data_IF_765179331996
#
_entry.id   IF_765179331996
#
_cell.length_a   1.000
_cell.length_b   1.000
_cell.length_c   1.000
_cell.angle_alpha   90.00
_cell.angle_beta   90.00
_cell.angle_gamma   90.00
#
_symmetry.space_group_name_H-M   'P 1'
#
loop_
_entity.id
_entity.type
_entity.pdbx_description
1 polymer ?
#
# COMPACT_ATOMS: atom_id res chain seq x y z
N UNK A 1 -11.04 -20.74 9.33
CA UNK A 1 -9.81 -20.28 8.97
C UNK A 1 -10.12 -20.33 7.49
N UNK A 2 -10.20 -19.07 7.07
CA UNK A 2 -9.88 -18.62 5.34
C UNK A 2 -8.08 -18.33 5.58
N UNK A 3 -7.17 -18.79 5.18
CA UNK A 3 -5.97 -18.08 4.97
C UNK A 3 -6.36 -16.86 4.17
N UNK A 4 -5.52 -15.87 4.67
CA UNK A 4 -5.25 -14.62 4.27
C UNK A 4 -4.67 -15.11 2.38
N UNK A 5 -5.37 -15.40 1.51
CA UNK A 5 -4.87 -16.21 0.35
C UNK A 5 -4.16 -15.05 -0.43
N UNK A 6 -3.12 -15.23 -0.06
CA UNK A 6 -1.99 -14.36 -1.14
C UNK A 6 -2.62 -14.50 -2.03
N UNK A 7 -1.89 -13.06 -2.89
CA UNK A 7 -2.67 -12.55 -4.21
C UNK A 7 -2.54 -14.00 -5.29
N UNK A 8 -3.33 -13.95 -5.81
CA UNK A 8 -3.08 -15.81 -6.62
C UNK A 8 -2.44 -14.91 -8.10
N UNK A 9 -1.65 -14.34 -8.11
CA UNK A 9 -0.81 -14.16 -9.00
C UNK A 9 0.52 -14.16 -8.90
N UNK A 10 0.81 -14.92 -9.79
CA UNK A 10 2.59 -15.17 -9.74
C UNK A 10 3.12 -14.18 -9.82
N UNK A 11 4.00 -13.47 -8.74
CA UNK A 11 5.39 -12.53 -8.74
C UNK A 11 6.20 -12.79 -10.05
N UNK A 12 6.86 -13.89 -10.27
CA UNK A 12 7.34 -14.14 -11.71
C UNK A 12 7.04 -13.51 -12.80
N UNK A 13 5.55 -13.63 -13.05
CA UNK A 13 4.66 -13.48 -14.49
C UNK A 13 4.63 -11.50 -14.12
N UNK A 14 4.20 -10.80 -13.14
CA UNK A 14 5.04 -9.61 -13.13
C UNK A 14 6.36 -9.06 -13.65
N UNK A 15 7.04 -10.06 -13.25
CA UNK A 15 8.67 -9.62 -13.30
C UNK A 15 9.42 -10.19 -14.75
N UNK A 16 8.47 -10.84 -15.73
CA UNK A 16 8.61 -11.16 -17.20
C UNK A 16 8.91 -9.59 -17.73
N UNK A 17 9.72 -9.51 -18.56
CA UNK A 17 10.40 -8.27 -19.50
C UNK A 17 9.00 -8.29 -20.51
N UNK A 18 8.49 -7.25 -20.84
CA UNK A 18 7.76 -6.54 -21.18
C UNK A 18 8.31 -6.89 -22.66
N UNK A 19 8.94 -6.95 -23.16
CA UNK A 19 9.51 -7.47 -24.67
C UNK A 19 10.60 -7.40 -24.69
N UNK A 20 11.33 -8.15 -25.75
CA UNK A 20 13.31 -8.15 -25.70
C UNK A 20 13.43 -6.64 -25.81
N UNK A 21 12.65 -5.56 -26.83
CA UNK A 21 13.37 -4.70 -27.19
C UNK A 21 13.16 -3.67 -26.05
N UNK A 22 11.98 -3.36 -25.28
CA UNK A 22 11.31 -2.59 -24.34
C UNK A 22 11.06 -3.19 -23.42
N UNK A 23 12.09 -3.61 -22.17
CA UNK A 23 11.77 -4.80 -21.24
C UNK A 23 10.80 -4.26 -20.06
N UNK A 24 10.75 -3.05 -19.97
CA UNK A 24 10.14 -2.09 -19.04
C UNK A 24 9.01 -1.70 -19.88
N UNK A 25 8.59 -1.81 -20.96
CA UNK A 25 7.69 -1.32 -21.66
C UNK A 25 7.36 0.25 -21.81
N UNK A 26 6.51 0.79 -21.83
CA UNK A 26 6.24 2.36 -22.19
C UNK A 26 5.79 3.11 -20.87
N UNK A 27 5.55 4.54 -20.67
CA UNK A 27 5.52 5.38 -19.55
C UNK A 27 4.07 5.43 -19.08
N UNK A 28 3.37 4.88 -18.21
CA UNK A 28 2.08 4.97 -18.00
C UNK A 28 1.59 6.40 -17.66
N UNK A 29 2.21 7.19 -17.70
CA UNK A 29 2.38 8.53 -16.29
C UNK A 29 1.33 9.30 -17.06
N UNK A 30 0.68 9.42 -18.56
CA UNK A 30 -0.06 10.06 -18.97
C UNK A 30 -1.30 9.31 -19.58
N UNK A 31 -1.06 7.92 -19.23
CA UNK A 31 -2.08 6.85 -19.96
C UNK A 31 -3.73 7.38 -19.40
N UNK A 32 -4.56 6.51 -19.75
CA UNK A 32 -5.55 6.34 -18.95
C UNK A 32 -5.99 5.41 -17.88
N UNK A 33 -4.90 3.93 -18.17
CA UNK A 33 -4.92 3.22 -16.99
C UNK A 33 -4.37 4.19 -15.98
N UNK A 34 -3.86 5.32 -15.69
CA UNK A 34 -3.56 5.70 -14.98
C UNK A 34 -4.23 6.21 -13.83
N UNK A 35 -5.06 7.05 -15.00
CA UNK A 35 -5.90 7.67 -14.25
C UNK A 35 -7.59 6.66 -13.81
N UNK A 36 -7.72 5.51 -14.59
CA UNK A 36 -8.72 4.32 -13.98
C UNK A 36 -8.16 3.91 -12.84
N UNK A 37 -7.02 3.50 -12.07
CA UNK A 37 -6.72 3.22 -10.90
C UNK A 37 -6.47 4.66 -9.95
N UNK A 38 -6.35 5.72 -10.27
CA UNK A 38 -6.87 6.89 -9.60
C UNK A 38 -8.00 6.82 -9.10
N UNK A 39 -9.09 6.38 -10.12
CA UNK A 39 -10.72 6.95 -9.58
C UNK A 39 -10.88 5.56 -9.24
N UNK A 40 -10.47 4.27 -9.76
CA UNK A 40 -10.64 3.08 -8.19
C UNK A 40 -10.26 3.35 -6.91
N UNK A 41 -9.17 3.89 -7.10
CA UNK A 41 -8.65 4.30 -5.35
C UNK A 41 -9.23 5.22 -4.63
N UNK A 42 -9.85 6.17 -5.31
CA UNK A 42 -10.60 7.38 -4.83
C UNK A 42 -11.72 6.85 -3.71
N UNK A 43 -11.45 7.51 -2.50
CA UNK A 43 -12.91 6.70 -1.55
C UNK A 43 -12.94 8.62 -1.70
N UNK A 44 -14.42 8.83 -0.73
CA UNK A 44 -14.80 9.65 -0.37
C UNK A 44 -14.13 9.92 1.46
N UNK A 45 -14.03 11.18 1.94
CA UNK A 45 -14.01 11.13 3.56
C UNK A 45 -15.57 10.93 4.01
N UNK A 46 -16.12 9.91 4.58
CA UNK A 46 -17.21 9.34 5.11
C UNK A 46 -17.44 10.69 6.51
N UNK A 47 -16.39 11.39 6.87
CA UNK A 47 -16.82 12.54 7.85
C UNK A 47 -17.03 13.91 7.32
N UNK A 48 -17.19 14.14 5.99
CA UNK A 48 -17.24 15.13 5.66
C UNK A 48 -18.26 15.20 5.44
N UNK A 49 -19.62 16.43 6.06
CA UNK A 49 -20.81 16.91 5.89
C UNK A 49 -21.56 16.77 4.52
N UNK A 50 -21.60 15.87 4.08
CA UNK A 50 -22.53 15.62 2.38
C UNK A 50 -23.68 17.39 3.24
N UNK A 51 -23.93 18.31 1.98
CA UNK A 51 -24.64 19.17 2.33
C UNK A 51 -26.43 18.35 1.88
N UNK A 52 -27.22 19.45 1.89
CA UNK A 52 -28.50 19.19 1.03
C UNK A 52 -28.69 18.12 0.14
N UNK A 53 -27.48 17.37 -0.99
CA UNK A 53 -27.35 16.53 -1.67
C UNK A 53 -26.55 15.23 -0.80
N UNK A 54 -27.23 14.30 -0.38
CA UNK A 54 -26.72 13.24 -0.06
C UNK A 54 -26.66 12.20 -1.39
N UNK A 55 -25.77 11.87 -1.73
CA UNK A 55 -24.88 11.09 -2.77
C UNK A 55 -24.03 10.09 -1.60
N UNK A 56 -23.90 8.73 -2.77
CA UNK A 56 -23.40 7.46 -2.12
C UNK A 56 -21.81 7.93 -1.78
N UNK A 57 -21.34 7.28 -0.55
CA UNK A 57 -19.70 7.71 -0.38
C UNK A 57 -19.10 6.87 -1.30
N UNK A 58 -18.32 7.46 -1.90
CA UNK A 58 -17.42 6.94 -2.81
C UNK A 58 -16.03 5.80 -2.23
N UNK A 59 -16.64 4.71 -2.00
CA UNK A 59 -15.77 3.69 -1.87
C UNK A 59 -14.65 3.18 -2.63
N UNK A 60 -13.13 3.09 -2.17
CA UNK A 60 -12.24 2.85 -3.34
C UNK A 60 -12.55 1.06 -3.45
N UNK A 61 -12.48 0.59 -5.05
CA UNK A 61 -12.61 -0.89 -5.07
C UNK A 61 -11.17 -1.27 -4.99
N UNK A 62 -10.74 -1.67 -4.30
CA UNK A 62 -9.09 -2.20 -4.44
C UNK A 62 -9.02 -3.72 -4.94
N UNK A 63 -10.35 -4.49 -5.21
CA UNK A 63 -10.06 -5.88 -5.95
C UNK A 63 -9.88 -4.93 -7.48
N UNK A 64 -10.76 -3.82 -8.16
CA UNK A 64 -10.46 -2.84 -9.21
C UNK A 64 -9.03 -2.23 -9.77
N UNK A 65 -8.38 -1.84 -7.99
CA UNK A 65 -7.07 -0.80 -8.34
C UNK A 65 -5.57 -2.47 -8.22
N UNK A 66 -5.97 -3.64 -7.89
CA UNK A 66 -5.23 -4.57 -7.86
C UNK A 66 -5.26 -5.44 -9.20
N UNK A 67 -6.54 -5.26 -10.09
CA UNK A 67 -6.52 -6.12 -11.29
C UNK A 67 -5.80 -5.09 -12.46
N UNK A 68 -6.60 -3.87 -12.41
CA UNK A 68 -5.66 -3.27 -13.21
C UNK A 68 -4.20 -2.51 -12.89
N UNK A 69 -3.57 -2.55 -12.18
CA UNK A 69 -2.29 -2.89 -11.70
C UNK A 69 -1.73 -3.87 -12.18
N UNK A 70 -2.11 -4.93 -11.71
CA UNK A 70 -1.45 -6.15 -12.56
C UNK A 70 -1.63 -6.50 -14.10
N UNK A 71 -2.71 -5.55 -14.63
CA UNK A 71 -2.55 -5.89 -15.70
C UNK A 71 -1.73 -4.70 -16.64
N UNK A 72 -1.14 -3.74 -16.02
CA UNK A 72 -0.45 -2.88 -16.33
C UNK A 72 0.78 -3.15 -16.05
N UNK A 73 1.33 -4.12 -15.85
CA UNK A 73 2.62 -4.54 -14.86
C UNK A 73 3.06 -5.24 -15.75
N UNK A 74 1.82 -6.26 -15.64
CA UNK A 74 2.20 -7.50 -16.54
C UNK A 74 2.18 -7.53 -18.11
N UNK A 75 1.66 -6.00 -18.59
CA UNK A 75 1.31 -6.10 -20.36
C UNK A 75 2.20 -5.06 -20.99
N UNK A 76 2.05 -3.61 -19.83
CA UNK A 76 2.45 -2.41 -20.50
C UNK A 76 3.39 -1.85 -19.88
N UNK A 77 3.65 -1.91 -19.10
CA UNK A 77 4.75 -1.08 -18.16
C UNK A 77 5.58 -1.68 -16.86
N UNK A 78 6.66 -1.61 -16.39
CA UNK A 78 7.58 -2.08 -15.27
C UNK A 78 7.56 -0.20 -14.45
N UNK A 79 6.63 -0.28 -13.95
CA UNK A 79 6.61 1.16 -13.01
C UNK A 79 6.14 0.96 -11.48
N UNK A 80 7.32 1.71 -10.63
CA UNK A 80 7.56 1.58 -9.32
C UNK A 80 5.99 2.18 -8.65
N UNK A 81 5.24 3.62 -9.65
CA UNK A 81 4.37 3.98 -9.69
C UNK A 81 2.98 2.83 -8.83
N UNK A 82 3.00 2.13 -9.88
CA UNK A 82 2.09 1.17 -10.28
C UNK A 82 2.22 0.53 -9.19
N UNK A 83 3.73 -0.60 -8.85
CA UNK A 83 3.65 -1.12 -8.13
C UNK A 83 3.35 -0.93 -6.37
N UNK A 84 3.53 0.04 -6.24
CA UNK A 84 3.21 1.11 -4.91
C UNK A 84 1.73 1.04 -4.59
N UNK A 85 0.81 0.85 -5.70
CA UNK A 85 -0.19 1.06 -5.64
C UNK A 85 -1.17 -0.50 -5.22
N UNK A 86 -0.06 -1.44 -6.31
CA UNK A 86 -0.88 -2.59 -5.99
C UNK A 86 -0.23 -3.10 -4.76
N UNK A 87 0.84 -2.54 -4.23
CA UNK A 87 1.32 -3.05 -2.86
C UNK A 87 0.16 -2.69 -1.87
N UNK A 88 -0.35 -0.92 -1.70
CA UNK A 88 -1.74 -0.75 -1.07
C UNK A 88 -2.69 -2.01 -1.49
N UNK A 89 -3.34 -1.57 -2.51
CA UNK A 89 -4.28 -2.43 -2.70
C UNK A 89 -4.26 -3.92 -2.08
N UNK A 90 -3.52 -4.75 -2.12
CA UNK A 90 -2.90 -5.82 -1.55
C UNK A 90 -2.82 -6.16 0.15
N UNK A 91 -2.27 -4.71 0.51
CA UNK A 91 -2.24 -4.53 1.93
C UNK A 91 -3.95 -4.68 2.59
N UNK A 92 -4.56 -3.88 1.43
CA UNK A 92 -5.82 -3.47 1.97
C UNK A 92 -6.75 -5.13 1.85
N UNK A 93 -6.72 -5.72 1.11
CA UNK A 93 -7.29 -6.55 0.83
C UNK A 93 -6.74 -8.51 1.38
N UNK A 94 -5.59 -8.42 1.86
CA UNK A 94 -5.24 -9.43 2.15
C UNK A 94 -4.17 -8.79 3.73
N UNK A 95 -4.20 -7.84 4.13
CA UNK A 95 -3.69 -7.12 4.99
C UNK A 95 -1.93 -7.62 5.06
N UNK A 96 -0.98 -7.72 6.14
CA UNK A 96 0.75 -7.54 6.27
C UNK A 96 0.73 -8.53 5.11
N UNK A 97 0.09 -9.90 5.04
CA UNK A 97 0.83 -10.97 3.88
C UNK A 97 0.59 -10.26 2.51
N UNK A 98 -0.18 -9.39 2.34
CA UNK A 98 -0.62 -8.39 0.84
C UNK A 98 0.14 -7.49 0.88
N UNK A 99 0.57 -6.58 1.83
CA UNK A 99 1.80 -5.42 1.87
C UNK A 99 3.36 -6.53 1.58
N UNK A 100 3.78 -7.21 2.22
CA UNK A 100 4.81 -8.58 1.97
C UNK A 100 5.22 -8.69 0.82
N UNK A 101 3.83 -9.12 0.00
CA UNK A 101 3.91 -9.30 -1.44
C UNK A 101 4.19 -8.58 -2.36
N UNK A 102 3.25 -7.33 -2.15
CA UNK A 102 3.94 -6.43 -2.80
C UNK A 102 5.42 -5.34 -2.68
N UNK A 103 6.03 -5.68 -1.73
CA UNK A 103 7.19 -5.09 -1.37
C UNK A 103 8.11 -6.41 -2.09
N UNK A 104 8.35 -7.82 -2.25
CA UNK A 104 8.79 -8.39 -3.47
C UNK A 104 8.41 -8.02 -4.24
N UNK A 105 7.35 -7.61 -4.88
CA UNK A 105 7.27 -7.06 -5.83
C UNK A 105 8.31 -5.57 -6.67
N UNK A 106 8.08 -5.13 -5.49
CA UNK A 106 8.69 -3.93 -5.65
C UNK A 106 10.56 -4.26 -5.89
N UNK A 107 11.44 -4.86 -5.26
CA UNK A 107 12.43 -5.49 -4.89
C UNK A 107 12.28 -5.97 -6.19
N UNK A 108 11.58 -7.12 -6.82
CA UNK A 108 12.21 -7.67 -8.21
C UNK A 108 12.06 -6.35 -8.94
N UNK A 109 11.38 -5.55 -9.49
CA UNK A 109 11.03 -4.42 -10.20
C UNK A 109 12.94 -4.03 -9.53
N UNK A 110 13.08 -3.50 -8.84
CA UNK A 110 14.30 -2.68 -8.82
C UNK A 110 15.44 -3.46 -9.11
N UNK A 111 15.93 -4.91 -9.05
CA UNK A 111 16.51 -5.84 -9.14
C UNK A 111 16.97 -6.09 -10.62
N UNK A 112 15.65 -6.23 -11.00
CA UNK A 112 15.54 -7.17 -12.46
C UNK A 112 15.62 -5.58 -13.60
N UNK A 113 15.57 -4.22 -13.44
CA UNK A 113 14.37 -3.56 -14.45
C UNK A 113 15.43 -2.15 -14.46
N UNK A 114 16.14 -2.05 -13.29
CA UNK A 114 16.72 -0.41 -12.38
C UNK A 114 16.80 0.26 -14.08
N UNK A 115 17.87 0.49 -14.75
CA UNK A 115 18.13 1.07 -15.94
C UNK A 115 16.69 1.61 -16.59
N UNK A 116 15.71 0.34 -17.21
CA UNK A 116 14.36 1.05 -17.91
C UNK A 116 13.34 1.14 -17.09
N UNK A 117 13.60 1.07 -15.27
CA UNK A 117 12.37 1.27 -14.85
C UNK A 117 11.48 2.75 -15.08
N UNK A 118 10.33 2.53 -14.96
CA UNK A 118 9.32 3.69 -14.90
C UNK A 118 9.17 4.21 -13.33
N UNK A 119 9.30 5.58 -12.95
CA UNK A 119 10.51 6.47 -13.78
C UNK A 119 11.68 6.72 -13.45
N UNK A 120 11.72 7.29 -15.19
CA UNK A 120 12.98 7.14 -15.60
C UNK A 120 13.89 7.93 -14.65
N UNK A 121 15.23 8.07 -14.64
CA UNK A 121 16.28 9.04 -13.91
C UNK A 121 16.60 9.57 -15.17
N UNK A 122 16.43 10.83 -14.66
CA UNK A 122 17.09 11.97 -15.83
C UNK A 122 18.14 13.13 -14.83
N UNK A 123 18.82 12.98 -16.40
CA UNK A 123 20.34 13.98 -15.41
C UNK A 123 20.68 13.88 -14.32
N UNK A 124 20.49 11.94 -13.42
CA UNK A 124 21.39 11.49 -12.31
C UNK A 124 20.20 12.26 -11.18
N UNK A 125 19.22 12.68 -11.91
CA UNK A 125 18.04 12.80 -10.70
C UNK A 125 17.22 12.12 -10.19
N UNK A 126 17.05 11.32 -9.07
CA UNK A 126 16.74 9.94 -8.34
C UNK A 126 14.97 10.06 -7.67
N UNK A 127 14.51 11.92 -7.93
CA UNK A 127 13.11 12.13 -6.78
C UNK A 127 12.37 11.63 -7.58
N UNK A 128 11.84 11.60 -9.15
CA UNK A 128 11.04 10.85 -9.80
C UNK A 128 10.80 9.84 -8.86
N UNK A 129 12.69 8.44 -9.04
CA UNK A 129 12.25 7.54 -8.27
C UNK A 129 11.39 7.16 -7.37
N UNK A 130 12.47 7.52 -6.39
CA UNK A 130 11.85 8.01 -4.94
C UNK A 130 11.04 8.00 -4.79
N UNK A 131 10.29 9.12 -4.68
CA UNK A 131 9.13 9.43 -4.86
C UNK A 131 7.85 8.49 -4.20
N UNK A 132 7.93 7.35 -5.14
CA UNK A 132 6.77 5.81 -4.55
C UNK A 132 6.92 5.27 -3.33
N UNK A 133 8.49 5.48 -3.35
CA UNK A 133 9.07 4.34 -2.38
C UNK A 133 8.80 5.26 -0.86
N UNK A 134 9.06 6.41 -1.18
CA UNK A 134 8.86 7.14 -0.38
C UNK A 134 7.50 7.95 0.08
N UNK A 135 6.44 7.63 -0.74
CA UNK A 135 5.16 7.65 -0.47
C UNK A 135 4.24 6.29 0.28
N UNK A 136 5.26 5.16 -0.04
CA UNK A 136 5.40 4.03 0.38
C UNK A 136 5.50 3.88 2.12
N UNK A 137 6.59 4.47 2.26
CA UNK A 137 7.32 4.88 3.97
C UNK A 137 6.44 5.37 4.54
N UNK A 138 5.92 6.71 3.79
CA UNK A 138 4.60 7.77 4.58
C UNK A 138 3.58 6.93 4.32
N UNK A 139 2.61 6.31 3.77
CA UNK A 139 1.55 5.99 3.98
C UNK A 139 0.99 4.73 4.12
N UNK A 140 1.81 3.25 3.49
CA UNK A 140 1.62 2.36 3.85
C UNK A 140 1.73 1.69 5.46
N UNK A 141 3.51 2.47 5.98
CA UNK A 141 3.50 1.97 7.71
C UNK A 141 2.62 2.53 8.32
N UNK A 142 1.50 3.70 7.95
CA UNK A 142 0.38 4.56 8.73
C UNK A 142 -0.70 3.38 8.59
N UNK A 143 -1.16 2.86 7.39
CA UNK A 143 -1.76 1.85 7.36
C UNK A 143 -1.49 0.46 7.57
N UNK A 144 -0.46 -0.31 7.52
CA UNK A 144 -0.31 -1.47 8.08
C UNK A 144 -0.53 -1.07 9.62
N UNK A 145 -0.15 -0.41 10.44
CA UNK A 145 -0.17 -0.37 11.81
C UNK A 145 -1.83 -0.14 12.23
N UNK A 146 -2.77 -0.09 11.14
CA UNK A 146 -4.00 -0.16 11.29
C UNK A 146 -4.91 -1.56 10.88
N UNK A 147 -4.04 -2.41 10.41
CA UNK A 147 -5.02 -3.82 10.45
C UNK A 147 -4.94 -4.52 11.42
N UNK A 148 -6.44 -5.03 11.54
CA UNK A 148 -6.39 -6.03 12.92
C UNK A 148 -5.41 -6.69 13.22
N UNK A 149 -4.99 -7.14 14.01
CA UNK A 149 -3.80 -8.01 14.83
C UNK A 149 -4.49 -9.36 15.20
N UNK A 150 -6.01 -8.87 15.85
CA UNK A 150 -7.04 -9.85 16.91
C UNK A 150 -7.84 -10.30 15.51
N UNK A 151 -8.32 -11.47 15.71
CA UNK A 151 -9.79 -12.04 15.16
C UNK A 151 -10.63 -12.38 16.36
N UNK A 152 -11.40 -11.01 17.18
CA UNK A 152 -11.75 -11.45 17.70
C UNK A 152 -13.40 -12.37 17.87
N UNK A 153 -13.29 -13.87 18.33
CA UNK A 153 -14.23 -14.48 18.06
C UNK A 153 -16.02 -13.74 18.79
N UNK A 154 -16.78 -14.34 18.13
CA UNK A 154 -18.04 -13.25 18.17
C UNK A 154 -18.67 -12.69 19.61
N UNK A 155 -17.91 -12.57 20.71
CA UNK A 155 -18.25 -12.09 22.02
C UNK A 155 -17.29 -11.00 22.48
N UNK A 156 -16.47 -10.75 21.77
CA UNK A 156 -15.72 -9.74 21.80
C UNK A 156 -15.71 -8.41 21.19
N UNK A 157 -15.79 -7.18 20.93
CA UNK A 157 -16.39 -5.78 20.66
C UNK A 157 -15.54 -5.43 19.85
N UNK A 158 -13.75 -5.50 19.92
CA UNK A 158 -12.94 -4.52 19.00
C UNK A 158 -12.15 -5.39 18.72
N UNK A 159 -11.32 -5.47 17.07
CA UNK A 159 -9.97 -5.93 16.35
C UNK A 159 -9.45 -4.54 17.07
N UNK A 160 -8.27 -5.35 17.33
CA UNK A 160 -7.37 -4.41 18.19
C UNK A 160 -6.16 -4.39 17.14
N UNK A 161 -5.87 -3.15 16.92
CA UNK A 161 -4.80 -3.13 16.16
C UNK A 161 -3.19 -2.53 16.95
N UNK A 162 -2.31 -2.71 16.08
CA UNK A 162 -0.99 -2.16 16.54
C UNK A 162 -1.19 -0.53 17.08
N UNK A 163 -1.51 0.09 16.13
CA UNK A 163 -1.87 1.61 16.61
C UNK A 163 -2.86 1.57 18.18
N UNK A 164 -3.84 0.37 18.37
CA UNK A 164 -4.02 0.39 19.73
C UNK A 164 -3.44 0.08 20.40
N UNK A 165 -2.36 -1.00 20.84
CA UNK A 165 -1.42 -1.23 21.45
C UNK A 165 -0.28 -0.09 21.50
N UNK A 166 0.13 1.19 20.96
CA UNK A 166 0.94 1.90 20.57
C UNK A 166 0.84 2.95 21.99
N UNK A 167 -1.13 3.44 21.21
CA UNK A 167 -1.64 4.80 22.05
C UNK A 167 -1.71 3.30 23.97
N UNK A 168 -1.70 2.84 23.79
CA UNK A 168 -2.05 2.11 25.32
C UNK A 168 -0.88 2.29 25.76
N UNK A 169 0.37 1.99 25.00
CA UNK A 169 1.35 1.95 25.63
C UNK A 169 2.33 3.15 26.22
N UNK A 170 1.73 4.32 25.54
CA UNK A 170 1.92 5.58 25.31
C UNK A 170 1.05 5.99 26.61
N UNK A 171 -0.06 6.29 27.09
CA UNK A 171 -0.96 6.06 28.34
C UNK A 171 -0.10 5.46 29.42
N UNK A 172 0.29 4.44 29.52
CA UNK A 172 0.94 3.68 30.49
C UNK A 172 2.44 4.58 30.58
N UNK A 173 3.00 4.71 29.74
CA UNK A 173 4.14 5.64 30.49
C UNK A 173 3.76 7.01 30.63
N UNK A 174 2.61 7.61 30.27
CA UNK A 174 2.62 9.16 30.59
C UNK A 174 1.73 9.27 32.22
N UNK A 175 1.10 8.09 31.96
CA UNK A 175 -0.02 7.91 33.63
C UNK A 175 1.61 7.39 34.69
N UNK A 176 2.34 7.08 34.53
CA UNK A 176 3.54 7.15 35.34
C UNK A 176 4.13 8.13 35.45
N UNK A 177 4.16 8.85 36.78
CA UNK A 177 4.71 9.95 37.40
C UNK A 177 5.44 9.23 38.40
N UNK A 178 6.87 9.06 38.45
CA UNK A 178 7.76 8.52 39.52
C UNK A 178 7.36 9.32 40.66
N UNK A 179 6.95 8.11 41.90
CA UNK A 179 6.34 8.50 43.28
C UNK A 179 7.66 9.30 43.44
N UNK A 180 8.08 10.56 45.04
CA UNK A 180 8.91 10.72 45.39
C UNK A 180 10.11 9.40 46.24
N UNK A 181 9.35 8.44 46.31
CA UNK A 181 10.21 7.43 46.17
C UNK A 181 10.75 6.49 45.40
N UNK A 182 10.66 7.10 44.02
CA UNK A 182 11.93 6.42 43.17
C UNK A 182 13.18 7.14 42.77
N UNK A 183 13.48 8.21 43.58
CA UNK A 183 14.85 9.04 44.03
C UNK A 183 15.60 7.89 45.28
N UNK A 184 15.54 6.82 45.19
CA UNK A 184 16.77 6.42 46.37
C UNK A 184 16.92 4.99 46.16
N UNK A 185 17.93 4.20 45.66
CA UNK A 185 18.89 3.86 45.91
C UNK A 185 20.10 2.72 44.59
#
# INVERSE_FOLDING_TARGET
>A
MAAATTPQVALDALLEPISTLMPSGESLRRSFTYDQIKEARRADDPNLAQGVWQTDVKRADWGKVADLCVEALEKKSKDLRIAAWLAEAWLKRHGPSGAAYGFNLIEGLVDRFWDTLHPPVEDDDLDGRMAPLMWINEKLSVELKAVSLTDPQAQEPEHLTWNDWEKASMLERSGHKPGPDDVTT
#
